data_IF_298227493329
#
_entry.id   IF_298227493329
#
_cell.length_a   1.000
_cell.length_b   1.000
_cell.length_c   1.000
_cell.angle_alpha   90.00
_cell.angle_beta   90.00
_cell.angle_gamma   90.00
#
_symmetry.space_group_name_H-M   'P 1'
#
loop_
_entity.id
_entity.type
_entity.pdbx_description
1 polymer ?
#
# COMPACT_ATOMS: atom_id res chain seq x y z
N UNK A 1 -5.78 -26.75 -35.83
CA UNK A 1 -4.92 -25.67 -35.27
C UNK A 1 -5.18 -24.27 -34.73
N UNK A 2 -6.21 -23.36 -35.84
CA UNK A 2 -5.92 -22.09 -35.42
C UNK A 2 -7.12 -21.62 -34.06
N UNK A 3 -7.86 -22.13 -33.94
CA UNK A 3 -8.81 -22.07 -33.16
C UNK A 3 -7.79 -22.18 -31.26
N UNK A 4 -7.23 -23.15 -31.31
CA UNK A 4 -6.54 -23.23 -30.31
C UNK A 4 -5.16 -22.66 -29.99
N UNK A 5 -4.59 -21.98 -31.13
CA UNK A 5 -3.71 -20.97 -30.90
C UNK A 5 -3.76 -19.82 -30.53
N UNK A 6 -5.26 -19.36 -30.95
CA UNK A 6 -5.68 -18.17 -30.27
C UNK A 6 -6.52 -18.25 -28.86
N UNK A 7 -6.91 -19.35 -28.41
CA UNK A 7 -7.51 -19.54 -26.96
C UNK A 7 -6.23 -19.45 -25.93
N UNK A 8 -5.03 -20.19 -26.97
CA UNK A 8 -3.73 -20.08 -25.68
C UNK A 8 -3.38 -18.57 -25.68
N UNK A 9 -3.55 -17.92 -26.72
CA UNK A 9 -2.94 -16.20 -26.83
C UNK A 9 -4.09 -15.30 -26.00
N UNK A 10 -5.30 -15.88 -25.87
CA UNK A 10 -6.42 -14.95 -25.17
C UNK A 10 -6.12 -15.70 -23.38
N UNK A 11 -5.55 -17.44 -22.85
CA UNK A 11 -5.61 -17.45 -21.29
C UNK A 11 -4.52 -16.61 -21.03
N UNK A 12 -3.23 -15.77 -22.25
CA UNK A 12 -2.04 -15.43 -21.97
C UNK A 12 -2.18 -14.04 -21.28
N UNK A 13 -3.55 -13.05 -21.29
CA UNK A 13 -4.36 -12.03 -20.87
C UNK A 13 -4.28 -11.95 -19.60
N UNK A 14 -4.44 -13.32 -18.70
CA UNK A 14 -5.34 -13.48 -17.58
C UNK A 14 -4.24 -13.10 -16.20
N UNK A 15 -3.06 -13.08 -16.63
CA UNK A 15 -2.18 -12.63 -15.49
C UNK A 15 -1.98 -11.38 -15.21
N UNK A 16 -2.60 -10.71 -14.97
CA UNK A 16 -2.62 -9.40 -14.61
C UNK A 16 -2.61 -9.54 -12.89
N UNK A 17 -1.49 -9.57 -11.82
CA UNK A 17 -1.34 -9.41 -10.91
C UNK A 17 -1.24 -8.07 -9.98
N UNK A 18 -2.46 -8.51 -8.95
CA UNK A 18 -2.77 -7.51 -8.21
C UNK A 18 -1.78 -7.12 -6.74
N UNK A 19 -1.10 -5.90 -7.35
CA UNK A 19 -0.54 -5.88 -5.91
C UNK A 19 -1.65 -4.63 -5.09
N UNK A 20 -1.77 -5.34 -3.88
CA UNK A 20 -2.98 -4.52 -3.40
C UNK A 20 -1.84 -3.67 -2.43
N UNK A 21 -2.37 -2.28 -2.05
CA UNK A 21 -1.90 -1.26 -1.55
C UNK A 21 -2.94 -0.46 -0.33
N UNK A 22 -2.36 -0.15 0.99
CA UNK A 22 -3.28 0.69 2.04
C UNK A 22 -2.73 2.01 1.30
N UNK A 23 -4.07 2.59 0.99
CA UNK A 23 -3.69 4.55 1.08
C UNK A 23 -4.66 4.81 2.22
N UNK A 24 -3.85 5.97 2.36
CA UNK A 24 -4.82 7.00 3.57
C UNK A 24 -3.65 8.51 3.03
N UNK A 25 -4.75 8.98 4.09
CA UNK A 25 -3.97 10.79 4.72
C UNK A 25 -3.84 11.10 5.98
N UNK A 26 -2.29 11.14 6.80
CA UNK A 26 -2.04 12.05 7.63
C UNK A 26 -2.83 12.93 8.00
N UNK A 27 -3.29 13.59 8.63
CA UNK A 27 -3.90 14.78 9.71
C UNK A 27 -3.30 14.94 10.48
N UNK A 28 -2.65 16.09 11.15
CA UNK A 28 -3.07 16.90 12.48
C UNK A 28 -4.26 17.04 13.06
N UNK A 29 -4.61 16.55 14.08
CA UNK A 29 -5.76 16.65 14.55
C UNK A 29 -6.47 17.88 15.37
N UNK A 30 -5.46 18.84 15.56
CA UNK A 30 -6.45 20.40 15.94
C UNK A 30 -6.90 20.82 14.76
N UNK A 31 -5.77 20.58 13.53
CA UNK A 31 -5.80 22.14 12.86
C UNK A 31 -6.47 20.77 11.14
N UNK A 32 -5.93 19.49 11.12
CA UNK A 32 -6.42 19.26 9.82
C UNK A 32 -5.55 19.20 9.03
N UNK A 33 -4.51 19.95 9.43
CA UNK A 33 -3.65 19.97 8.23
C UNK A 33 -2.81 18.97 7.54
N UNK A 34 -1.85 18.63 6.79
CA UNK A 34 -1.64 17.39 6.49
C UNK A 34 -0.34 17.36 7.31
N UNK A 35 0.42 16.53 7.13
CA UNK A 35 1.57 16.19 8.02
C UNK A 35 2.50 15.16 7.07
N UNK A 36 3.53 15.63 6.23
CA UNK A 36 4.44 15.34 5.79
C UNK A 36 5.37 14.36 6.49
N UNK A 37 6.39 13.63 5.73
CA UNK A 37 7.17 13.13 6.01
C UNK A 37 6.90 11.68 7.70
N UNK A 38 5.22 11.35 7.62
CA UNK A 38 5.01 10.45 8.59
C UNK A 38 5.97 9.03 8.20
N UNK A 39 6.51 8.51 9.05
CA UNK A 39 7.05 6.79 8.53
C UNK A 39 5.67 5.78 8.81
N UNK A 40 4.99 5.09 7.89
CA UNK A 40 4.09 4.91 8.02
C UNK A 40 4.69 3.08 7.77
N UNK A 41 4.51 2.14 8.92
CA UNK A 41 5.27 0.88 8.83
C UNK A 41 4.28 -0.03 9.18
N UNK A 42 4.45 -1.19 9.09
CA UNK A 42 3.94 -3.08 9.56
C UNK A 42 5.18 -2.93 10.52
N UNK A 43 4.65 -2.89 11.67
CA UNK A 43 5.15 -3.20 13.29
C UNK A 43 5.78 -4.84 13.07
N UNK A 44 6.54 -5.48 12.24
CA UNK A 44 7.47 -6.33 12.14
C UNK A 44 7.97 -6.59 11.10
N UNK A 45 7.95 -5.67 10.41
CA UNK A 45 9.31 -5.09 9.06
C UNK A 45 10.17 -4.13 8.87
N UNK A 46 11.37 -3.89 8.02
CA UNK A 46 11.78 -2.51 7.83
C UNK A 46 10.84 -2.06 6.87
N UNK A 47 9.81 -2.75 6.10
CA UNK A 47 9.09 -2.32 4.71
C UNK A 47 8.29 -1.28 4.84
N UNK A 48 8.14 -0.08 4.93
CA UNK A 48 7.23 0.99 4.79
C UNK A 48 7.41 2.03 4.13
N UNK A 49 6.42 3.10 4.39
CA UNK A 49 6.32 4.48 3.18
C UNK A 49 6.84 5.93 3.94
N UNK A 50 6.84 6.60 3.40
CA UNK A 50 6.47 8.19 3.95
C UNK A 50 5.13 8.86 3.50
N UNK A 51 4.48 9.75 4.40
CA UNK A 51 3.56 10.38 3.97
C UNK A 51 4.41 11.66 2.63
N UNK A 52 3.81 11.93 1.76
CA UNK A 52 3.66 12.99 1.14
C UNK A 52 4.10 14.64 1.52
N UNK A 53 3.58 15.50 0.80
CA UNK A 53 3.73 16.78 1.25
C UNK A 53 2.06 17.08 1.24
N UNK A 54 1.26 16.11 0.70
CA UNK A 54 -0.24 16.52 1.23
C UNK A 54 -0.57 15.55 2.19
N UNK A 55 0.15 15.00 2.57
CA UNK A 55 -0.27 13.78 3.92
C UNK A 55 -0.52 12.62 3.42
N UNK A 56 -0.45 12.52 2.16
CA UNK A 56 -0.76 10.77 1.56
C UNK A 56 0.10 9.99 1.72
N UNK A 57 -0.14 8.79 2.20
CA UNK A 57 1.15 7.35 2.23
C UNK A 57 0.11 6.53 1.06
N UNK A 58 1.11 5.73 0.49
CA UNK A 58 1.06 4.26 -0.01
C UNK A 58 1.55 3.26 0.54
N UNK A 59 1.09 2.79 1.46
CA UNK A 59 1.88 1.39 1.65
C UNK A 59 1.70 0.20 1.25
N UNK A 60 2.60 -0.72 0.66
CA UNK A 60 2.13 -2.35 -0.01
C UNK A 60 1.64 -2.60 1.16
N UNK A 61 0.85 -3.57 0.47
CA UNK A 61 -0.11 -4.78 1.60
C UNK A 61 0.71 -6.07 1.32
N UNK A 62 0.62 -6.39 2.77
CA UNK A 62 0.96 -8.35 2.41
C UNK A 62 0.17 -8.87 2.03
N UNK A 63 0.81 -10.53 1.44
CA UNK A 63 0.05 -11.64 0.82
C UNK A 63 -1.14 -12.00 1.89
N UNK A 64 -0.87 -11.90 3.19
CA UNK A 64 -1.08 -12.69 4.28
C UNK A 64 -1.22 -11.12 5.04
N UNK A 65 -2.33 -10.89 5.42
CA UNK A 65 -2.78 -9.90 6.74
C UNK A 65 -3.39 -10.76 8.09
N UNK A 66 -3.08 -10.91 8.78
CA UNK A 66 -3.80 -11.51 9.96
C UNK A 66 -4.32 -10.51 11.11
N UNK A 67 -4.94 -10.74 11.88
CA UNK A 67 -6.32 -9.72 12.89
C UNK A 67 -5.41 -9.58 13.55
N UNK A 68 -4.04 -9.65 14.08
CA UNK A 68 -3.08 -9.28 14.93
C UNK A 68 -2.11 -8.50 14.36
N UNK A 69 -1.96 -8.07 12.80
CA UNK A 69 -1.05 -7.55 12.85
C UNK A 69 -1.19 -5.66 12.46
N UNK A 70 -0.18 -4.96 13.19
CA UNK A 70 -0.27 -3.37 13.21
C UNK A 70 0.35 -3.02 12.26
N UNK A 71 -0.01 -1.63 12.35
CA UNK A 71 0.85 -0.35 11.14
C UNK A 71 0.77 0.57 12.27
N UNK A 72 1.94 1.30 12.39
CA UNK A 72 2.21 2.19 13.49
C UNK A 72 2.57 3.81 12.20
N UNK A 73 2.27 4.45 12.78
CA UNK A 73 2.27 5.77 12.46
C UNK A 73 3.50 6.40 13.31
N UNK A 74 4.35 6.70 12.72
CA UNK A 74 5.41 7.75 13.59
C UNK A 74 6.40 8.92 12.94
N UNK A 75 6.41 10.45 13.76
CA UNK A 75 7.00 11.13 13.52
C UNK A 75 7.52 11.89 14.36
N UNK A 76 8.72 12.71 14.25
CA UNK A 76 10.19 12.48 14.80
C UNK A 76 9.05 14.18 16.22
N UNK A 77 8.20 15.04 15.52
CA UNK A 77 7.68 15.93 16.68
C UNK A 77 6.39 15.49 16.99
N UNK A 78 5.89 14.36 16.86
CA UNK A 78 4.42 13.71 17.54
C UNK A 78 4.60 12.24 18.01
#
# INVERSE_FOLDING_TARGET
>A
MKPFITLLVLLSFCFNTTAQHLKGKVLDAETNLPIENVNVYWSNQDDGTFTDDHGEFDLKLRKRIRQDDLIYFTHVSY
#
